data_IF_143273280745
#
_entry.id   IF_143273280745
#
_cell.length_a   1.000
_cell.length_b   1.000
_cell.length_c   1.000
_cell.angle_alpha   90.00
_cell.angle_beta   90.00
_cell.angle_gamma   90.00
#
_symmetry.space_group_name_H-M   'P 1'
#
loop_
_entity.id
_entity.type
_entity.pdbx_description
1 polymer ?
#
# COMPACT_ATOMS: atom_id res chain seq x y z
N UNK A 1 1.37 -6.74 -10.69
CA UNK A 1 1.90 -5.61 -11.60
C UNK A 1 3.18 -5.47 -11.15
N UNK A 2 3.98 -5.50 -10.61
CA UNK A 2 5.31 -4.78 -10.03
C UNK A 2 6.59 -6.03 -11.21
N UNK A 3 6.87 -6.96 -11.00
CA UNK A 3 6.99 -7.54 -12.02
C UNK A 3 6.63 -7.51 -13.02
N UNK A 4 5.65 -7.74 -14.05
CA UNK A 4 5.22 -7.06 -15.01
C UNK A 4 5.49 -5.84 -15.65
N UNK A 5 5.57 -4.66 -14.70
CA UNK A 5 6.90 -3.51 -15.18
C UNK A 5 7.99 -3.99 -14.98
N UNK A 6 8.41 -4.47 -14.45
CA UNK A 6 10.29 -4.92 -14.05
C UNK A 6 10.57 -5.65 -15.11
N UNK A 7 10.15 -6.73 -16.31
CA UNK A 7 10.71 -7.79 -16.85
C UNK A 7 11.32 -7.34 -17.51
N UNK A 8 10.69 -6.34 -18.52
CA UNK A 8 11.06 -5.61 -19.72
C UNK A 8 12.48 -4.67 -19.26
N UNK A 9 12.76 -4.33 -17.93
CA UNK A 9 13.71 -3.62 -17.66
C UNK A 9 14.90 -4.61 -16.79
N UNK A 10 15.31 -5.60 -16.98
CA UNK A 10 15.43 -6.62 -16.43
C UNK A 10 17.21 -6.27 -16.53
N UNK A 11 17.37 -6.08 -18.02
CA UNK A 11 18.55 -6.73 -18.55
C UNK A 11 19.15 -5.52 -18.64
N UNK A 12 18.15 -4.12 -18.20
CA UNK A 12 19.15 -2.55 -18.38
C UNK A 12 19.34 -2.15 -16.61
N UNK A 13 20.63 -2.69 -16.54
CA UNK A 13 21.68 -2.46 -14.90
C UNK A 13 21.69 -0.39 -14.90
N UNK A 14 21.40 -0.21 -15.64
CA UNK A 14 21.23 1.25 -15.25
C UNK A 14 19.90 2.12 -14.71
N UNK A 15 19.16 1.20 -15.03
CA UNK A 15 17.46 1.39 -14.82
C UNK A 15 17.05 0.70 -13.41
N UNK A 16 16.85 1.44 -12.03
CA UNK A 16 16.81 0.77 -10.92
C UNK A 16 15.02 0.24 -11.12
N UNK A 17 14.85 -1.10 -10.22
CA UNK A 17 13.42 -1.36 -10.21
C UNK A 17 13.44 -1.41 -8.60
N UNK A 18 12.41 -0.60 -8.82
CA UNK A 18 12.05 -0.60 -6.78
C UNK A 18 10.61 -0.95 -6.84
N UNK A 19 10.43 -2.02 -6.19
CA UNK A 19 9.42 -2.21 -5.38
C UNK A 19 8.92 -1.80 -3.90
N UNK A 20 7.44 -1.47 -4.10
CA UNK A 20 6.91 -0.66 -2.55
C UNK A 20 5.94 -1.49 -1.82
N UNK A 21 5.90 -2.13 -0.66
CA UNK A 21 5.66 -3.10 0.38
C UNK A 21 5.18 -2.14 1.01
N UNK A 22 3.92 -2.68 1.46
CA UNK A 22 2.96 -1.58 2.55
C UNK A 22 3.49 -1.89 4.07
N UNK A 23 3.61 -0.57 4.62
CA UNK A 23 4.92 -0.46 5.75
C UNK A 23 3.47 -0.26 7.01
N UNK A 24 2.34 -0.50 6.89
CA UNK A 24 1.52 -0.74 7.73
C UNK A 24 1.61 0.96 8.73
N UNK A 25 1.33 0.68 9.83
CA UNK A 25 0.99 1.47 10.87
C UNK A 25 3.22 2.39 11.58
N UNK A 26 3.65 1.53 10.62
CA UNK A 26 5.24 1.43 10.65
C UNK A 26 5.86 0.14 10.69
N UNK A 27 7.37 0.53 10.20
CA UNK A 27 7.97 -0.85 10.30
C UNK A 27 8.12 -1.79 11.44
N UNK A 28 8.58 -0.93 12.18
CA UNK A 28 8.87 -1.40 13.71
C UNK A 28 7.15 -1.69 15.23
N UNK A 29 6.02 -1.69 14.33
CA UNK A 29 5.17 -1.67 15.10
C UNK A 29 4.47 -3.14 15.10
N UNK A 30 5.46 -4.08 14.23
CA UNK A 30 4.63 -5.31 14.24
C UNK A 30 3.31 -5.62 12.87
N UNK A 31 2.72 -4.44 12.75
CA UNK A 31 1.37 -4.16 11.78
C UNK A 31 2.07 -3.77 10.27
N UNK A 32 2.39 -4.67 9.58
CA UNK A 32 3.12 -4.56 8.35
C UNK A 32 2.73 -5.45 7.37
N UNK A 33 2.98 -5.02 5.97
CA UNK A 33 2.80 -6.32 4.91
C UNK A 33 4.41 -6.55 4.52
N UNK A 34 5.55 -5.88 4.84
CA UNK A 34 6.68 -5.96 4.08
C UNK A 34 7.76 -7.16 4.68
N UNK A 35 6.95 -8.08 3.35
CA UNK A 35 7.38 -9.72 3.02
C UNK A 35 8.99 -9.87 3.14
N UNK A 36 9.51 -8.87 2.02
CA UNK A 36 10.79 -8.93 1.88
C UNK A 36 11.69 -8.09 2.50
N UNK A 37 11.34 -7.08 3.15
CA UNK A 37 12.23 -6.35 4.53
C UNK A 37 11.94 -7.00 6.09
N UNK A 38 11.03 -7.93 6.21
CA UNK A 38 11.32 -7.97 7.68
C UNK A 38 10.88 -9.80 7.54
N UNK A 39 10.25 -10.30 6.38
CA UNK A 39 10.30 -11.55 6.37
C UNK A 39 11.33 -12.96 6.22
N UNK A 40 11.15 -13.98 6.29
CA UNK A 40 12.82 -15.16 6.36
C UNK A 40 11.75 -16.03 5.20
N UNK A 41 12.69 -16.61 4.58
CA UNK A 41 12.66 -17.86 3.75
C UNK A 41 11.60 -19.04 4.32
N UNK A 42 10.54 -18.79 3.58
CA UNK A 42 9.61 -20.27 3.75
C UNK A 42 8.88 -20.67 2.84
N UNK A 43 8.02 -21.44 3.23
CA UNK A 43 7.00 -22.24 2.23
C UNK A 43 5.58 -21.87 2.46
N UNK A 44 4.72 -21.00 1.77
CA UNK A 44 3.40 -20.55 1.56
C UNK A 44 2.81 -20.70 0.15
N UNK A 45 1.69 -21.23 0.34
CA UNK A 45 0.80 -20.93 -0.96
C UNK A 45 1.91 -22.07 -2.29
N UNK A 46 2.22 -23.01 -1.79
CA UNK A 46 2.70 -23.70 -2.90
C UNK A 46 3.93 -23.34 -3.73
N UNK A 47 5.07 -22.28 -3.14
CA UNK A 47 5.98 -21.80 -3.46
C UNK A 47 6.98 -21.43 -2.14
N UNK A 48 8.58 -21.35 -2.52
CA UNK A 48 9.59 -21.12 -1.60
C UNK A 48 10.04 -19.85 -1.76
N UNK A 49 9.63 -18.62 -0.23
CA UNK A 49 9.61 -17.42 -0.59
C UNK A 49 9.92 -16.57 0.51
N UNK A 50 10.32 -15.49 0.37
CA UNK A 50 10.04 -14.62 1.85
C UNK A 50 8.95 -14.74 2.65
N UNK A 51 8.18 -14.99 3.91
CA UNK A 51 7.16 -14.73 4.37
C UNK A 51 7.00 -14.11 5.37
N UNK A 52 5.98 -13.89 5.83
CA UNK A 52 6.13 -13.26 7.71
C UNK A 52 5.58 -14.28 8.30
N UNK A 53 6.66 -14.96 9.09
CA UNK A 53 6.41 -16.25 10.09
C UNK A 53 6.89 -15.78 11.67
N UNK A 54 6.62 -16.28 12.81
CA UNK A 54 6.72 -16.20 13.46
C UNK A 54 8.15 -17.31 13.72
N UNK A 55 8.90 -17.72 14.89
CA UNK A 55 9.84 -18.74 15.47
C UNK A 55 9.40 -20.65 15.04
N UNK A 56 7.76 -20.66 14.90
CA UNK A 56 7.83 -21.96 14.93
C UNK A 56 7.18 -22.00 13.67
N UNK A 57 7.38 -21.02 12.63
CA UNK A 57 6.89 -20.71 11.52
C UNK A 57 5.79 -20.82 11.10
N UNK A 58 4.37 -19.99 12.22
CA UNK A 58 2.88 -19.92 11.74
C UNK A 58 3.23 -18.46 11.24
N UNK A 59 2.39 -18.53 10.02
CA UNK A 59 1.96 -17.41 9.57
C UNK A 59 1.91 -16.49 10.12
N UNK A 60 2.34 -15.25 10.15
CA UNK A 60 2.31 -13.64 11.04
C UNK A 60 1.02 -12.98 10.46
N UNK A 61 -0.10 -12.76 11.41
CA UNK A 61 -0.96 -11.25 10.71
C UNK A 61 -0.60 -10.57 10.27
N UNK A 62 -1.09 -9.89 8.98
CA UNK A 62 -0.28 -8.59 8.69
C UNK A 62 -1.29 -7.46 8.33
N UNK A 63 -0.66 -6.19 8.33
CA UNK A 63 -1.65 -5.47 8.25
C UNK A 63 -1.59 -4.19 6.72
N UNK A 64 -2.35 -3.62 6.33
CA UNK A 64 -2.22 -2.49 5.13
C UNK A 64 -3.67 -1.58 5.21
N UNK A 65 -3.51 -0.42 4.97
CA UNK A 65 -4.59 0.01 4.81
C UNK A 65 -5.19 -0.14 3.33
N UNK A 66 -4.22 -0.70 2.71
CA UNK A 66 -4.86 -1.39 1.00
C UNK A 66 -4.60 -2.86 1.24
N UNK A 67 -5.87 -3.57 1.00
CA UNK A 67 -6.71 -4.85 0.68
C UNK A 67 -5.85 -5.38 0.19
N UNK A 68 -5.15 -4.76 -1.00
CA UNK A 68 -4.34 -5.69 -1.90
C UNK A 68 -2.86 -5.47 -2.03
N UNK A 69 -2.49 -5.22 -0.74
CA UNK A 69 -0.92 -5.47 -0.59
C UNK A 69 -0.97 -5.74 0.99
N UNK A 70 -1.60 -6.39 2.02
CA UNK A 70 -2.19 -6.82 3.09
C UNK A 70 -2.13 -8.64 2.99
N UNK A 71 -1.09 -8.84 3.03
CA UNK A 71 -0.48 -10.24 2.14
C UNK A 71 0.86 -10.92 2.45
N UNK A 72 1.12 -12.18 3.76
CA UNK A 72 2.36 -12.24 4.27
C UNK A 72 3.37 -13.02 3.51
N UNK A 73 3.27 -12.74 2.11
CA UNK A 73 4.23 -13.22 1.17
C UNK A 73 4.56 -12.51 0.33
N UNK A 74 5.37 -13.41 -0.86
CA UNK A 74 5.80 -12.22 -2.00
C UNK A 74 6.21 -13.36 -3.44
N UNK A 75 5.74 -13.09 -4.44
CA UNK A 75 6.09 -14.10 -5.66
C UNK A 75 7.65 -14.35 -5.65
N UNK A 76 8.09 -15.27 -5.41
CA UNK A 76 9.79 -16.16 -5.34
C UNK A 76 10.36 -15.23 -6.57
N UNK A 77 9.86 -14.79 -7.18
CA UNK A 77 11.02 -14.17 -8.80
C UNK A 77 11.14 -12.44 -8.19
N UNK A 78 10.26 -12.25 -7.25
CA UNK A 78 10.85 -10.84 -6.61
C UNK A 78 11.85 -11.22 -5.57
N UNK A 79 11.81 -12.09 -4.68
CA UNK A 79 12.74 -12.82 -3.94
C UNK A 79 14.38 -12.75 -3.99
N UNK A 80 14.05 -13.84 -5.47
CA UNK A 80 15.18 -13.77 -6.32
C UNK A 80 15.96 -12.22 -7.09
N UNK A 81 15.41 -11.47 -7.17
CA UNK A 81 16.12 -10.28 -7.77
C UNK A 81 16.29 -9.36 -6.37
N UNK A 82 15.53 -9.20 -5.56
CA UNK A 82 15.85 -8.77 -4.41
C UNK A 82 17.59 -9.76 -3.63
N UNK A 83 17.30 -10.83 -3.78
CA UNK A 83 18.71 -11.43 -2.99
C UNK A 83 19.97 -11.59 -3.89
N UNK A 84 19.79 -11.28 -5.76
CA UNK A 84 21.01 -10.56 -6.50
C UNK A 84 21.31 -9.65 -6.17
N UNK A 85 19.91 -8.72 -5.67
CA UNK A 85 20.69 -7.19 -5.85
C UNK A 85 20.07 -6.30 -6.68
N UNK A 86 19.02 -6.99 -7.74
CA UNK A 86 18.87 -6.31 -9.34
C UNK A 86 17.22 -5.78 -8.99
N UNK A 87 16.68 -5.87 -8.08
CA UNK A 87 15.74 -4.97 -7.25
C UNK A 87 15.42 -4.83 -5.71
N UNK A 88 15.25 -3.12 -5.66
CA UNK A 88 15.31 -2.43 -4.66
C UNK A 88 13.67 -2.62 -3.48
N UNK A 89 13.94 -3.13 -2.63
CA UNK A 89 12.48 -2.82 -2.24
C UNK A 89 11.89 -2.36 -0.92
N UNK A 90 11.13 -1.32 -0.43
CA UNK A 90 10.84 0.01 0.76
C UNK A 90 9.56 -0.23 1.10
N UNK A 91 9.80 0.60 1.75
CA UNK A 91 8.16 0.07 2.89
C UNK A 91 7.68 1.73 2.67
N UNK A 92 6.38 1.75 2.54
CA UNK A 92 5.30 3.01 2.59
C UNK A 92 4.54 2.77 3.58
N UNK A 93 4.13 3.82 4.54
CA UNK A 93 2.89 3.45 5.83
C UNK A 93 1.77 3.93 5.17
N UNK A 94 1.22 3.46 5.75
CA UNK A 94 -0.87 3.64 5.17
C UNK A 94 -1.10 5.19 5.53
N UNK A 95 -0.53 5.96 6.27
CA UNK A 95 -0.31 7.48 6.45
C UNK A 95 0.58 8.17 4.77
N UNK A 96 1.21 8.01 4.33
CA UNK A 96 2.34 8.54 3.05
C UNK A 96 0.91 7.96 2.17
N UNK A 97 0.54 6.56 2.18
CA UNK A 97 -0.07 6.36 0.74
C UNK A 97 -0.99 7.19 0.91
N UNK A 98 -2.19 7.29 1.58
CA UNK A 98 -3.29 8.52 1.96
C UNK A 98 -2.84 10.01 1.66
N UNK A 99 -1.48 10.25 2.16
CA UNK A 99 -0.84 11.39 1.39
C UNK A 99 -1.15 11.71 -0.19
N UNK A 100 -0.66 10.70 -0.77
CA UNK A 100 -0.04 10.35 -1.86
C UNK A 100 -1.21 10.25 -2.56
N UNK A 101 -2.28 9.68 -2.20
CA UNK A 101 -3.77 8.90 -3.13
C UNK A 101 -4.19 10.60 -3.13
N UNK A 102 -4.55 11.53 -2.11
CA UNK A 102 -5.27 12.96 -1.82
C UNK A 102 -4.02 13.58 -3.09
N UNK A 103 -3.18 13.61 -3.03
CA UNK A 103 -2.21 14.54 -3.72
C UNK A 103 -2.37 14.47 -5.48
N UNK A 104 -2.61 13.11 -5.54
CA UNK A 104 -2.70 12.35 -6.90
C UNK A 104 -4.28 12.97 -7.73
N UNK A 105 -5.07 13.28 -6.96
CA UNK A 105 -6.55 13.27 -7.13
C UNK A 105 -7.01 14.93 -7.14
N UNK A 106 -5.97 16.02 -5.83
CA UNK A 106 -5.99 16.84 -5.98
C UNK A 106 -5.21 17.60 -7.15
N UNK A 107 -4.33 17.04 -8.17
CA UNK A 107 -3.11 18.03 -8.66
C UNK A 107 -3.49 17.00 -10.20
N UNK A 108 -3.53 16.45 -10.12
CA UNK A 108 -3.86 15.30 -11.81
C UNK A 108 -5.12 14.85 -12.20
N UNK A 109 -6.17 14.84 -10.81
CA UNK A 109 -7.33 14.28 -11.52
C UNK A 109 -7.30 12.90 -11.32
N UNK A 110 -6.94 12.45 -11.08
CA UNK A 110 -6.60 10.94 -10.87
C UNK A 110 -6.98 10.29 -9.49
N UNK A 111 -7.84 9.26 -9.51
CA UNK A 111 -8.07 8.66 -8.01
C UNK A 111 -7.39 7.22 -8.38
N UNK A 112 -6.03 7.22 -7.52
CA UNK A 112 -5.95 5.62 -7.40
C UNK A 112 -6.00 5.02 -6.66
N UNK A 113 -5.40 3.30 -7.10
CA UNK A 113 -6.06 2.75 -6.31
C UNK A 113 -4.62 2.98 -4.67
N UNK A 114 -5.44 2.51 -3.77
CA UNK A 114 -4.53 2.78 -2.70
C UNK A 114 -3.65 1.88 -2.81
N UNK A 115 -3.51 0.99 -2.96
CA UNK A 115 -2.25 0.14 -3.31
C UNK A 115 -0.92 0.75 -4.58
N UNK A 116 -1.79 1.56 -5.67
CA UNK A 116 -0.84 2.23 -6.43
C UNK A 116 -0.40 3.46 -5.44
N UNK A 117 -1.08 4.21 -4.74
CA UNK A 117 -0.60 5.18 -3.95
C UNK A 117 0.84 5.00 -3.17
N UNK A 118 0.81 4.02 -2.54
CA UNK A 118 1.91 3.75 -2.28
C UNK A 118 3.23 3.49 -2.98
N UNK A 119 3.13 3.02 -4.25
CA UNK A 119 4.61 3.47 -5.41
C UNK A 119 4.19 5.05 -5.37
N UNK A 120 3.19 5.96 -5.68
CA UNK A 120 3.04 7.20 -5.92
C UNK A 120 4.15 7.96 -4.76
N UNK A 121 3.36 7.51 -4.02
CA UNK A 121 3.95 8.49 -2.34
C UNK A 121 5.87 7.93 -2.08
N UNK A 122 6.17 7.00 -2.98
CA UNK A 122 7.62 6.53 -2.67
C UNK A 122 8.03 7.16 -3.92
N UNK A 123 7.47 7.12 -5.43
CA UNK A 123 8.33 8.39 -5.99
C UNK A 123 8.18 10.01 -5.92
N UNK A 124 6.95 10.45 -5.10
CA UNK A 124 7.19 11.52 -4.31
C UNK A 124 8.48 11.74 -3.03
N UNK A 125 8.72 11.15 -2.85
CA UNK A 125 9.91 11.58 -1.87
C UNK A 125 11.32 10.88 -2.43
N UNK A 126 11.39 9.92 -3.49
CA UNK A 126 12.31 10.16 -4.47
C UNK A 126 12.80 10.96 -5.18
N UNK A 127 11.74 11.51 -5.62
CA UNK A 127 11.87 12.90 -7.19
C UNK A 127 12.34 14.04 -5.98
N UNK A 128 12.12 14.36 -4.76
CA UNK A 128 13.11 15.49 -4.29
C UNK A 128 14.42 15.32 -4.04
N UNK A 129 15.30 14.06 -4.15
CA UNK A 129 16.30 13.93 -4.11
C UNK A 129 16.91 13.71 -5.59
N UNK A 130 16.14 13.81 -6.90
CA UNK A 130 16.79 13.38 -8.27
C UNK A 130 17.12 14.74 -8.57
N UNK A 131 17.88 15.06 -9.88
CA UNK A 131 18.36 16.01 -10.64
C UNK A 131 16.85 16.35 -11.86
N UNK A 132 16.57 17.27 -12.20
CA UNK A 132 15.55 17.43 -13.66
C UNK A 132 15.82 16.20 -14.73
N UNK A 133 17.21 15.69 -15.11
CA UNK A 133 17.55 14.99 -15.90
C UNK A 133 16.91 13.50 -16.05
N UNK A 134 16.88 13.18 -14.77
CA UNK A 134 16.49 11.62 -14.10
C UNK A 134 14.88 11.55 -14.18
N UNK A 135 14.23 10.58 -14.56
CA UNK A 135 13.04 10.19 -14.83
C UNK A 135 12.51 8.86 -14.14
N UNK A 136 11.20 9.40 -13.27
CA UNK A 136 10.39 8.16 -12.56
C UNK A 136 9.52 7.63 -13.85
N UNK A 137 9.29 5.96 -13.99
CA UNK A 137 8.31 5.54 -14.35
C UNK A 137 7.23 4.91 -13.23
N UNK A 138 6.10 5.02 -12.56
CA UNK A 138 5.37 4.66 -11.58
C UNK A 138 3.52 3.88 -12.46
N UNK A 139 3.95 2.81 -11.85
CA UNK A 139 3.00 1.49 -11.88
C UNK A 139 1.33 2.25 -11.03
N UNK A 140 0.45 2.81 -12.20
CA UNK A 140 -0.64 3.24 -11.51
C UNK A 140 -1.05 1.77 -11.76
N UNK A 141 -1.23 0.84 -10.79
CA UNK A 141 -1.58 -0.58 -11.29
C UNK A 141 -3.40 -0.91 -11.00
N UNK A 142 -4.53 0.22 -10.39
CA UNK A 142 -5.61 0.41 -11.00
C UNK A 142 -6.03 1.68 -10.09
N UNK A 143 -7.66 1.84 -10.23
CA UNK A 143 -7.99 3.20 -10.03
C UNK A 143 -8.59 2.78 -8.43
N UNK A 144 -9.15 4.00 -7.75
CA UNK A 144 -9.28 4.36 -6.11
C UNK A 144 -11.02 3.81 -6.12
N UNK A 145 -11.78 3.81 -7.35
CA UNK A 145 -12.99 3.93 -6.81
C UNK A 145 -13.61 2.78 -5.81
N UNK A 146 -12.79 1.61 -5.54
CA UNK A 146 -13.38 0.47 -4.58
C UNK A 146 -12.69 0.95 -2.97
N UNK A 147 -11.72 1.95 -2.92
CA UNK A 147 -11.33 2.11 -1.55
C UNK A 147 -12.21 3.91 -1.23
N UNK A 148 -12.83 4.39 -2.35
CA UNK A 148 -12.83 5.41 -1.81
C UNK A 148 -14.23 5.56 -0.43
N UNK A 149 -14.69 4.48 -0.03
CA UNK A 149 -15.21 4.49 1.64
C UNK A 149 -14.07 4.21 2.14
N UNK A 150 -13.30 3.86 2.63
CA UNK A 150 -11.91 3.57 3.11
C UNK A 150 -11.42 4.88 3.83
N UNK A 151 -11.19 5.67 2.18
CA UNK A 151 -10.59 6.53 2.36
C UNK A 151 -11.57 7.68 3.08
N UNK A 152 -12.76 8.25 3.03
CA UNK A 152 -13.68 8.39 3.50
C UNK A 152 -14.09 8.52 4.54
N UNK A 153 -13.61 7.40 5.39
CA UNK A 153 -13.73 7.16 6.61
C UNK A 153 -12.63 7.82 7.43
N UNK A 154 -11.22 7.22 6.66
CA UNK A 154 -10.07 7.62 7.65
C UNK A 154 -9.90 8.90 7.07
N UNK A 155 -10.19 10.13 6.26
CA UNK A 155 -10.14 11.15 6.22
C UNK A 155 -11.19 12.15 7.12
N UNK A 156 -12.25 11.35 7.99
CA UNK A 156 -13.38 11.82 8.24
C UNK A 156 -14.28 12.59 7.20
N UNK A 157 -14.51 12.49 6.05
CA UNK A 157 -15.31 12.68 4.99
C UNK A 157 -16.88 12.08 4.71
N UNK A 158 -17.90 12.71 4.54
CA UNK A 158 -18.76 12.20 4.34
C UNK A 158 -19.04 11.63 2.70
N UNK A 159 -18.98 9.98 2.88
CA UNK A 159 -19.06 9.37 1.58
C UNK A 159 -20.50 8.77 1.50
N UNK A 160 -21.46 8.93 -0.04
CA UNK A 160 -22.37 7.93 0.21
C UNK A 160 -22.67 7.26 -1.13
N UNK A 161 -22.49 6.24 -1.81
CA UNK A 161 -22.93 6.04 -2.75
C UNK A 161 -24.19 6.33 -3.33
N UNK A 162 -24.79 7.05 -3.29
CA UNK A 162 -26.07 7.82 -3.39
C UNK A 162 -26.71 8.35 -2.16
N UNK A 163 -27.53 9.65 -2.35
CA UNK A 163 -28.10 10.12 -0.84
C UNK A 163 -28.73 9.46 0.06
N UNK A 164 -29.43 8.24 -0.44
CA UNK A 164 -30.36 7.39 0.84
C UNK A 164 -29.38 6.54 1.36
N UNK A 165 -28.08 6.60 1.42
CA UNK A 165 -26.77 5.83 1.65
C UNK A 165 -26.36 6.54 3.22
N UNK A 166 -26.72 7.74 3.36
CA UNK A 166 -26.40 8.74 4.43
C UNK A 166 -26.69 8.58 5.92
N UNK A 167 -25.33 8.05 6.60
CA UNK A 167 -25.12 7.40 7.81
C UNK A 167 -25.01 6.17 8.17
N UNK A 168 -24.33 5.67 7.04
CA UNK A 168 -24.16 3.99 7.26
C UNK A 168 -22.75 4.02 7.09
N UNK A 169 -22.10 3.07 7.91
CA UNK A 169 -20.45 3.26 8.32
C UNK A 169 -19.97 1.52 7.44
N UNK A 170 -19.15 1.68 6.84
CA UNK A 170 -18.31 0.61 6.10
C UNK A 170 -18.03 -0.96 7.97
N UNK A 171 -18.18 -1.95 7.20
CA UNK A 171 -18.38 -3.30 8.22
C UNK A 171 -17.01 -3.12 8.88
N UNK A 172 -16.93 -2.73 10.40
CA UNK A 172 -16.11 -2.36 11.40
C UNK A 172 -15.98 -1.84 12.59
N UNK A 173 -17.02 -0.51 11.92
CA UNK A 173 -16.94 0.73 12.98
C UNK A 173 -18.48 0.89 13.55
N UNK A 174 -18.31 0.68 14.88
CA UNK A 174 -19.83 1.20 15.63
C UNK A 174 -20.37 2.63 14.84
N UNK A 175 -21.57 2.57 13.83
CA UNK A 175 -21.83 3.55 13.65
C UNK A 175 -22.15 4.83 15.06
N UNK A 176 -21.68 6.01 14.79
CA UNK A 176 -21.80 7.24 16.15
C UNK A 176 -23.03 7.75 15.66
N UNK A 177 -23.81 7.52 16.37
CA UNK A 177 -25.81 7.69 16.72
C UNK A 177 -25.88 9.07 16.55
N UNK A 178 -26.15 9.51 15.51
CA UNK A 178 -26.37 10.82 16.02
C UNK A 178 -27.12 11.81 17.03
N UNK A 179 -27.76 10.28 17.89
CA UNK A 179 -28.20 10.91 19.26
C UNK A 179 -27.25 11.13 20.69
N UNK A 180 -25.88 10.81 19.80
CA UNK A 180 -24.71 10.89 21.03
C UNK A 180 -24.49 12.57 20.46
N UNK A 181 -24.25 13.40 19.44
CA UNK A 181 -24.01 14.72 18.95
C UNK A 181 -24.94 15.61 20.12
N UNK A 182 -26.24 15.40 19.97
CA UNK A 182 -27.13 16.14 20.81
C UNK A 182 -27.10 16.30 21.90
N UNK A 183 -26.24 14.97 22.45
CA UNK A 183 -26.00 15.31 24.53
C UNK A 183 -25.25 16.18 25.20
N UNK A 184 -24.17 16.65 23.89
CA UNK A 184 -23.14 17.59 24.44
C UNK A 184 -23.57 18.99 24.25
N UNK A 185 -24.86 19.58 23.50
CA UNK A 185 -24.92 20.93 23.07
C UNK A 185 -25.99 21.11 24.54
N UNK A 186 -26.27 20.41 25.40
CA UNK A 186 -27.65 20.99 26.17
C UNK A 186 -27.15 21.08 27.52
#
# INVERSE_FOLDING_TARGET
NAMGIFYPYIPFEKTRLIGIEAAGEGMDSGKHSASLQRGVPGVLHGNRTYVLQDANGQITETHSVSAGLDYPGVGPEHAFLKDIGRAEYVGITDQEALTAFHYLCRTEGIIPALESSHAVAHAMKLAKTMTPQQSILVNLSGRGDKDIGTVADLSNADFFCRPSCQGQSVKGEQAISLAALNKVAS
#
